data_IF_559827883572
#
_entry.id   IF_559827883572
#
_cell.length_a   1.000
_cell.length_b   1.000
_cell.length_c   1.000
_cell.angle_alpha   90.00
_cell.angle_beta   90.00
_cell.angle_gamma   90.00
#
_symmetry.space_group_name_H-M   'P 1'
#
loop_
_entity.id
_entity.type
_entity.pdbx_description
1 polymer ?
#
# COMPACT_ATOMS: atom_id res chain seq x y z
N UNK A 1 -8.78 25.23 -56.93
CA UNK A 1 -8.52 26.01 -55.08
C UNK A 1 -8.72 24.80 -54.86
N UNK A 2 -7.65 23.27 -54.98
CA UNK A 2 -7.56 22.40 -53.96
C UNK A 2 -7.27 22.79 -52.65
N UNK A 3 -8.04 22.82 -51.45
CA UNK A 3 -7.80 23.35 -50.37
C UNK A 3 -8.57 22.06 -49.11
N UNK A 4 -7.78 20.73 -48.83
CA UNK A 4 -8.05 20.72 -47.58
C UNK A 4 -9.25 20.03 -47.07
N UNK A 5 -10.03 18.94 -47.52
CA UNK A 5 -10.46 18.32 -46.70
C UNK A 5 -9.69 17.46 -44.80
N UNK A 6 -10.09 18.78 -44.18
CA UNK A 6 -9.28 17.84 -42.93
C UNK A 6 -10.10 16.05 -42.59
N UNK A 7 -9.32 15.12 -43.55
CA UNK A 7 -9.10 13.97 -42.44
C UNK A 7 -8.50 13.73 -41.52
N UNK A 8 -9.66 14.03 -40.78
CA UNK A 8 -9.74 13.62 -38.97
C UNK A 8 -8.89 12.35 -39.13
N UNK A 9 -7.59 11.72 -38.60
CA UNK A 9 -7.42 10.74 -38.49
C UNK A 9 -8.06 9.86 -37.96
N UNK A 10 -9.26 9.13 -37.90
CA UNK A 10 -10.03 8.43 -37.03
C UNK A 10 -8.90 7.44 -36.72
N UNK A 11 -8.61 7.33 -35.58
CA UNK A 11 -7.44 6.22 -35.12
C UNK A 11 -8.69 4.71 -34.48
N UNK A 12 -7.85 3.62 -34.95
CA UNK A 12 -8.95 2.57 -34.50
C UNK A 12 -9.45 2.90 -32.88
N UNK A 13 -10.96 2.76 -33.07
CA UNK A 13 -11.54 2.51 -31.99
C UNK A 13 -12.03 1.02 -31.65
N UNK A 14 -12.04 0.93 -30.33
CA UNK A 14 -12.66 -0.40 -29.85
C UNK A 14 -13.35 -0.33 -28.35
N UNK A 15 -14.32 -0.79 -28.58
CA UNK A 15 -15.32 -0.92 -27.51
C UNK A 15 -14.45 -1.18 -26.50
N UNK A 16 -14.78 -0.34 -25.20
CA UNK A 16 -13.95 -0.55 -23.90
C UNK A 16 -14.79 -0.75 -22.80
N UNK A 17 -15.01 -2.08 -21.90
CA UNK A 17 -15.64 -2.29 -20.74
C UNK A 17 -14.90 -2.58 -19.36
N UNK A 18 -15.21 -1.56 -17.62
CA UNK A 18 -14.64 -1.73 -17.08
C UNK A 18 -15.25 -2.89 -16.38
N UNK A 19 -14.66 -3.82 -15.57
CA UNK A 19 -14.86 -4.52 -14.69
C UNK A 19 -14.44 -4.28 -13.07
N UNK A 20 -15.50 -5.00 -12.47
CA UNK A 20 -14.36 -4.58 -10.79
C UNK A 20 -14.47 -6.11 -10.47
N UNK A 21 -13.28 -6.85 -9.68
CA UNK A 21 -12.57 -8.08 -9.33
C UNK A 21 -13.44 -9.06 -9.40
N UNK A 22 -15.07 -8.27 -8.94
CA UNK A 22 -15.96 -9.39 -8.91
C UNK A 22 -16.79 -9.71 -9.90
N UNK A 23 -16.32 -9.01 -11.25
CA UNK A 23 -17.21 -8.95 -12.58
C UNK A 23 -18.20 -8.09 -12.86
N UNK A 24 -18.17 -7.07 -12.02
CA UNK A 24 -19.54 -6.33 -12.47
C UNK A 24 -19.64 -5.28 -13.16
N UNK A 25 -20.17 -4.79 -14.28
CA UNK A 25 -19.79 -4.00 -14.99
C UNK A 25 -20.36 -2.45 -14.36
N UNK A 26 -19.03 -1.62 -15.02
CA UNK A 26 -19.58 -0.03 -14.54
C UNK A 26 -19.78 0.36 -15.66
N UNK A 27 -20.92 0.87 -16.16
CA UNK A 27 -21.80 2.43 -16.83
C UNK A 27 -22.34 1.24 -18.08
N UNK A 28 -22.38 -0.07 -17.75
CA UNK A 28 -23.79 -0.88 -18.26
C UNK A 28 -23.92 -0.90 -20.12
N UNK A 29 -22.93 -0.30 -20.36
CA UNK A 29 -22.54 0.14 -21.64
C UNK A 29 -21.26 -0.11 -22.53
N UNK A 30 -20.70 -0.65 -23.22
CA UNK A 30 -19.14 -0.57 -23.55
C UNK A 30 -18.85 0.51 -24.18
N UNK A 31 -17.39 1.15 -23.97
CA UNK A 31 -17.24 2.88 -23.63
C UNK A 31 -16.68 2.37 -25.67
N UNK A 32 -17.03 3.14 -26.29
CA UNK A 32 -16.29 3.21 -27.59
C UNK A 32 -15.19 4.21 -27.24
N UNK A 33 -13.99 3.98 -27.09
CA UNK A 33 -12.36 4.49 -26.67
C UNK A 33 -11.65 4.63 -28.10
N UNK A 34 -10.53 5.71 -28.29
CA UNK A 34 -9.75 5.32 -29.61
C UNK A 34 -8.73 4.53 -28.67
N UNK A 35 -7.84 3.31 -29.63
CA UNK A 35 -6.71 2.19 -29.24
C UNK A 35 -5.42 3.24 -28.98
N UNK A 36 -5.46 4.22 -29.40
CA UNK A 36 -4.27 5.62 -28.26
C UNK A 36 -4.80 6.31 -28.03
N UNK A 37 -5.50 5.71 -26.22
CA UNK A 37 -5.87 5.94 -24.91
C UNK A 37 -5.22 5.69 -24.23
N UNK A 38 -4.23 6.43 -23.50
CA UNK A 38 -3.05 5.79 -22.37
C UNK A 38 -4.01 5.62 -21.25
N UNK A 39 -3.46 5.14 -20.13
CA UNK A 39 -3.56 4.26 -19.07
C UNK A 39 -4.29 5.44 -18.02
N UNK A 40 -3.10 6.84 -18.16
CA UNK A 40 -4.11 7.61 -17.25
C UNK A 40 -5.31 8.05 -17.53
N UNK A 41 -5.55 8.55 -18.77
CA UNK A 41 -6.94 8.43 -19.38
C UNK A 41 -7.69 7.42 -18.94
N UNK A 42 -7.60 6.27 -19.21
CA UNK A 42 -8.07 5.31 -18.84
C UNK A 42 -8.85 5.50 -16.95
N UNK A 43 -7.68 6.00 -16.27
CA UNK A 43 -7.98 6.19 -14.96
C UNK A 43 -8.45 6.83 -14.64
N UNK A 44 -8.49 8.26 -15.44
CA UNK A 44 -9.97 9.39 -15.36
C UNK A 44 -11.10 8.87 -15.49
N UNK A 45 -11.01 8.43 -16.20
CA UNK A 45 -12.64 8.10 -16.96
C UNK A 45 -13.01 7.65 -16.04
N UNK A 46 -12.13 6.57 -15.50
CA UNK A 46 -12.56 5.23 -14.75
C UNK A 46 -13.38 5.94 -13.47
N UNK A 47 -12.27 7.02 -13.03
CA UNK A 47 -12.24 7.49 -11.43
C UNK A 47 -13.99 8.09 -11.88
N UNK A 48 -13.60 9.05 -13.07
CA UNK A 48 -15.21 9.85 -13.41
C UNK A 48 -16.81 8.89 -13.15
N UNK A 49 -16.24 7.63 -14.07
CA UNK A 49 -17.66 6.60 -13.77
C UNK A 49 -17.89 5.94 -12.59
N UNK A 50 -16.56 6.22 -11.44
CA UNK A 50 -16.72 5.64 -10.17
C UNK A 50 -17.72 7.01 -9.07
N UNK A 51 -17.18 7.91 -9.27
CA UNK A 51 -17.56 8.96 -8.91
C UNK A 51 -17.05 9.93 -8.19
N UNK A 52 -15.64 9.44 -8.16
CA UNK A 52 -14.18 9.75 -7.33
C UNK A 52 -13.81 11.05 -8.20
N UNK A 53 -14.51 12.39 -8.18
CA UNK A 53 -14.09 13.53 -8.62
C UNK A 53 -13.42 14.33 -7.78
N UNK A 54 -12.77 13.92 -6.26
CA UNK A 54 -11.59 15.04 -5.70
C UNK A 54 -11.00 14.36 -5.67
N UNK A 55 -10.65 13.13 -5.60
CA UNK A 55 -9.28 12.15 -5.23
C UNK A 55 -9.17 11.23 -6.27
N UNK A 56 -8.51 11.17 -7.37
CA UNK A 56 -8.59 10.27 -8.22
C UNK A 56 -7.38 9.08 -7.34
N UNK A 57 -8.35 7.94 -7.45
CA UNK A 57 -7.57 6.63 -6.80
C UNK A 57 -6.47 6.44 -8.21
N UNK A 58 -5.12 5.95 -7.70
CA UNK A 58 -4.62 4.71 -8.91
C UNK A 58 -5.00 4.36 -9.19
N UNK A 59 -5.41 3.29 -10.28
CA UNK A 59 -6.23 2.29 -10.89
C UNK A 59 -5.88 1.50 -11.76
N UNK A 60 -4.94 0.60 -11.47
CA UNK A 60 -4.20 -0.61 -12.75
C UNK A 60 -5.67 -1.31 -13.54
N UNK A 61 -5.36 -1.37 -14.62
CA UNK A 61 -6.17 -2.04 -15.87
C UNK A 61 -5.53 -3.38 -16.42
N UNK A 62 -6.04 -3.98 -16.07
CA UNK A 62 -6.11 -6.21 -16.12
C UNK A 62 -6.98 -6.34 -17.73
N UNK A 63 -6.58 -7.00 -18.68
CA UNK A 63 -7.30 -7.93 -19.17
C UNK A 63 -7.91 -8.80 -18.49
N UNK A 64 -9.03 -9.54 -19.54
CA UNK A 64 -9.56 -11.44 -18.78
C UNK A 64 -8.54 -11.76 -19.07
N UNK A 65 -7.24 -11.53 -19.93
CA UNK A 65 -5.96 -12.40 -19.83
C UNK A 65 -5.06 -12.05 -19.10
N UNK A 66 -5.20 -11.45 -18.36
CA UNK A 66 -4.21 -11.09 -16.44
C UNK A 66 -3.15 -9.88 -17.24
N UNK A 67 -3.02 -9.70 -18.46
CA UNK A 67 -2.31 -8.48 -19.11
C UNK A 67 -2.28 -7.14 -18.84
N UNK A 68 -1.48 -6.62 -17.92
CA UNK A 68 -1.66 -5.37 -17.60
C UNK A 68 -2.05 -3.64 -18.65
N UNK A 69 -2.23 -3.02 -18.83
CA UNK A 69 -2.30 -2.13 -19.27
C UNK A 69 -1.58 -0.90 -18.75
N UNK A 70 0.11 -0.88 -19.02
CA UNK A 70 0.79 0.11 -18.25
C UNK A 70 0.29 1.32 -19.30
N UNK A 71 0.85 1.13 -20.72
CA UNK A 71 1.27 2.68 -21.34
C UNK A 71 0.15 3.28 -22.18
N UNK A 72 -0.41 2.58 -23.48
CA UNK A 72 -2.20 2.42 -24.05
C UNK A 72 -1.96 0.84 -24.80
N UNK A 73 -3.22 1.13 -24.94
CA UNK A 73 -4.02 -0.61 -25.13
C UNK A 73 -3.25 -0.78 -26.33
N UNK A 74 -2.95 -0.31 -27.44
CA UNK A 74 -1.97 -0.61 -28.88
C UNK A 74 -0.73 -0.87 -28.22
N UNK A 75 0.13 -0.66 -27.46
CA UNK A 75 1.34 -1.22 -27.33
C UNK A 75 1.50 -2.20 -26.10
N UNK A 76 0.48 -1.89 -25.28
CA UNK A 76 -0.06 -3.30 -24.35
C UNK A 76 -0.68 -4.52 -24.80
N UNK A 77 -1.37 -4.89 -26.12
CA UNK A 77 -1.48 -6.22 -26.50
C UNK A 77 -0.65 -6.21 -27.84
N UNK A 78 -0.58 -7.18 -28.15
CA UNK A 78 0.10 -7.65 -29.28
C UNK A 78 -0.69 -8.25 -30.48
N UNK A 79 -2.51 -8.21 -30.39
CA UNK A 79 -3.30 -8.76 -31.07
C UNK A 79 -4.51 -7.89 -30.68
N UNK A 80 -4.85 -6.75 -31.05
CA UNK A 80 -5.99 -6.26 -30.69
C UNK A 80 -7.61 -6.83 -31.87
N UNK A 81 -8.77 -6.94 -31.75
CA UNK A 81 -9.66 -7.33 -32.27
C UNK A 81 -11.01 -6.87 -31.98
N UNK A 82 -11.16 -4.97 -32.79
CA UNK A 82 -11.35 -3.97 -33.24
C UNK A 82 -13.11 -4.50 -32.36
N UNK A 83 -13.64 -5.90 -33.36
CA UNK A 83 -14.68 -6.14 -33.15
C UNK A 83 -15.19 -6.51 -32.32
N UNK A 84 -14.34 -6.93 -31.00
CA UNK A 84 -14.45 -7.34 -29.75
C UNK A 84 -14.54 -6.28 -29.04
N UNK A 85 -15.30 -6.66 -28.07
CA UNK A 85 -15.38 -5.82 -26.79
C UNK A 85 -14.50 -5.87 -25.62
N UNK A 86 -13.32 -5.19 -25.59
CA UNK A 86 -12.76 -5.26 -24.46
C UNK A 86 -12.93 -4.80 -23.23
N UNK A 87 -13.01 -6.26 -21.95
CA UNK A 87 -13.19 -5.92 -20.96
C UNK A 87 -11.87 -5.49 -19.96
N UNK A 88 -11.91 -4.66 -19.11
CA UNK A 88 -10.47 -4.23 -18.34
C UNK A 88 -10.88 -4.36 -16.85
N UNK A 89 -10.47 -5.41 -16.05
CA UNK A 89 -10.57 -5.76 -14.85
C UNK A 89 -10.01 -4.51 -13.77
N UNK A 90 -10.70 -3.48 -13.62
CA UNK A 90 -10.19 -2.01 -12.68
C UNK A 90 -9.52 -2.50 -11.60
N UNK A 91 -8.50 -2.58 -11.12
CA UNK A 91 -7.85 -2.80 -9.12
C UNK A 91 -7.25 -1.14 -8.93
N UNK A 92 -8.03 -0.86 -7.98
CA UNK A 92 -7.62 0.43 -6.87
C UNK A 92 -6.36 0.04 -6.15
N UNK A 93 -5.28 1.09 -6.76
CA UNK A 93 -4.15 0.73 -6.06
C UNK A 93 -4.04 1.53 -4.22
N UNK A 94 -2.87 1.58 -3.65
CA UNK A 94 -2.50 2.50 -2.48
C UNK A 94 -2.73 4.09 -3.39
N UNK A 95 -3.77 5.06 -2.53
CA UNK A 95 -3.32 6.20 -2.95
C UNK A 95 -1.60 7.26 -2.58
N UNK A 96 -1.33 6.14 -1.93
CA UNK A 96 0.57 6.50 -1.69
C UNK A 96 1.24 5.23 -1.74
N UNK A 97 2.48 5.95 -2.53
CA UNK A 97 3.96 4.99 -2.62
C UNK A 97 4.33 5.11 -1.33
N UNK A 98 4.88 3.54 -0.84
CA UNK A 98 5.99 3.33 -0.13
C UNK A 98 7.03 3.52 -0.67
N UNK A 99 7.95 4.68 -0.43
CA UNK A 99 9.20 5.04 -0.80
C UNK A 99 10.32 3.91 -0.26
N UNK A 100 10.94 2.58 -1.26
CA UNK A 100 11.50 1.91 -0.80
C UNK A 100 12.64 2.46 -0.08
N UNK A 101 13.00 1.42 1.40
CA UNK A 101 14.36 1.97 2.31
C UNK A 101 15.66 1.61 1.33
N UNK A 102 16.68 2.72 1.08
CA UNK A 102 17.94 2.51 0.14
C UNK A 102 18.83 2.64 0.86
N UNK A 103 18.69 2.79 2.54
CA UNK A 103 20.19 2.86 3.86
C UNK A 103 19.66 2.77 4.87
N UNK A 104 20.25 2.20 5.66
CA UNK A 104 20.09 2.56 6.89
C UNK A 104 20.24 3.63 7.23
N UNK A 105 19.24 4.19 8.08
CA UNK A 105 19.11 5.86 8.76
C UNK A 105 19.59 5.47 9.83
N UNK A 106 20.00 4.83 11.16
CA UNK A 106 20.42 5.03 12.38
C UNK A 106 20.62 3.99 13.09
N UNK A 107 21.61 3.77 13.99
CA UNK A 107 21.74 2.94 14.79
C UNK A 107 21.52 2.75 16.18
N UNK A 108 20.68 2.37 16.58
CA UNK A 108 20.10 3.09 18.46
C UNK A 108 20.67 1.92 19.76
N UNK A 109 21.69 2.27 20.16
CA UNK A 109 22.53 0.88 21.18
C UNK A 109 22.03 1.15 22.07
N UNK A 110 21.99 -0.04 23.05
CA UNK A 110 21.04 -0.05 24.13
C UNK A 110 21.13 -1.48 24.82
N UNK A 111 20.26 -2.53 24.03
CA UNK A 111 20.02 -3.75 24.75
C UNK A 111 21.71 -4.69 24.72
N UNK A 112 21.81 -5.19 26.13
CA UNK A 112 22.53 -5.71 26.69
C UNK A 112 22.95 -6.84 25.45
N UNK A 113 21.95 -8.11 25.32
CA UNK A 113 22.03 -8.82 25.27
C UNK A 113 20.91 -8.61 23.27
N UNK A 114 21.33 -10.05 22.26
CA UNK A 114 20.43 -9.81 21.51
C UNK A 114 18.90 -9.01 21.25
N UNK A 115 18.72 -7.99 20.17
CA UNK A 115 17.10 -8.03 20.33
C UNK A 115 16.39 -8.96 19.37
N UNK A 116 15.33 -9.89 19.82
CA UNK A 116 14.25 -10.66 19.78
C UNK A 116 13.29 -10.21 18.73
N UNK A 117 12.89 -9.34 19.27
CA UNK A 117 11.40 -8.52 18.10
C UNK A 117 11.52 -6.92 18.68
N UNK A 118 11.08 -6.44 17.51
CA UNK A 118 11.50 -5.15 16.90
C UNK A 118 9.68 -4.70 16.33
N UNK A 119 8.92 -3.73 16.59
CA UNK A 119 8.04 -3.20 16.07
C UNK A 119 7.58 -1.53 16.31
N UNK A 120 6.90 -1.38 15.29
CA UNK A 120 6.82 0.35 14.68
C UNK A 120 5.68 0.73 15.63
N UNK A 121 5.55 1.19 16.15
CA UNK A 121 3.77 1.53 17.03
C UNK A 121 2.98 2.06 15.68
N UNK A 122 1.63 2.28 15.56
CA UNK A 122 1.23 2.36 14.67
C UNK A 122 0.73 4.04 13.98
N UNK A 123 1.23 4.61 15.01
CA UNK A 123 1.61 6.10 14.75
C UNK A 123 2.32 6.17 13.85
N UNK A 124 3.64 5.64 14.04
CA UNK A 124 4.89 5.47 13.36
C UNK A 124 5.84 6.43 13.96
N UNK A 125 5.52 6.84 15.92
CA UNK A 125 6.55 7.73 15.79
C UNK A 125 7.27 6.89 16.92
N UNK A 126 7.08 5.68 17.31
CA UNK A 126 8.05 5.31 18.41
C UNK A 126 8.14 3.49 17.57
N UNK A 127 9.51 2.75 18.39
CA UNK A 127 9.58 1.62 18.14
C UNK A 127 9.52 1.13 19.65
N UNK A 128 9.23 -0.23 19.62
CA UNK A 128 9.44 -0.97 20.83
C UNK A 128 10.32 -1.92 20.59
N UNK A 129 11.14 -2.42 21.34
CA UNK A 129 12.02 -3.63 21.07
C UNK A 129 12.35 -4.66 22.31
N UNK A 130 12.44 -5.77 22.21
CA UNK A 130 12.58 -6.80 22.98
C UNK A 130 13.92 -7.69 22.81
N UNK A 131 14.76 -8.20 24.10
CA UNK A 131 15.69 -8.68 23.71
C UNK A 131 15.73 -9.74 25.00
N UNK A 132 16.84 -10.46 24.58
CA UNK A 132 17.67 -11.51 25.74
C UNK A 132 17.60 -10.59 26.90
N UNK A 133 18.03 -9.25 27.29
CA UNK A 133 18.43 -8.89 28.23
C UNK A 133 17.18 -8.93 29.45
N UNK A 134 16.35 -9.57 29.35
CA UNK A 134 14.97 -9.43 29.55
C UNK A 134 14.19 -8.01 29.38
N UNK A 135 14.62 -7.20 28.83
CA UNK A 135 13.80 -5.86 28.73
C UNK A 135 12.90 -6.10 27.74
N UNK A 136 12.22 -4.78 27.70
CA UNK A 136 11.23 -3.99 26.16
C UNK A 136 12.21 -2.50 26.51
N UNK A 137 12.61 -2.05 25.54
CA UNK A 137 12.57 -0.79 25.31
C UNK A 137 11.66 -0.42 24.67
N UNK A 138 11.68 1.30 24.52
CA UNK A 138 10.59 2.17 23.57
C UNK A 138 11.60 3.06 23.44
N UNK A 139 11.21 3.69 22.01
CA UNK A 139 12.47 4.50 20.96
C UNK A 139 11.87 5.27 20.51
N UNK A 140 12.02 6.88 20.64
CA UNK A 140 11.56 7.43 19.91
C UNK A 140 12.15 7.91 18.23
N UNK A 141 11.16 7.68 17.81
CA UNK A 141 12.14 7.50 15.81
C UNK A 141 12.48 8.84 15.42
N UNK A 142 11.89 9.77 15.71
CA UNK A 142 12.24 11.34 15.29
C UNK A 142 13.68 11.99 15.61
N UNK A 143 13.89 11.19 17.43
CA UNK A 143 15.01 11.86 17.74
C UNK A 143 16.33 10.74 17.79
N UNK A 144 15.47 9.36 17.71
CA UNK A 144 16.58 8.48 17.65
C UNK A 144 17.45 7.85 19.36
N UNK A 145 16.53 8.36 20.19
CA UNK A 145 16.86 8.13 21.61
C UNK A 145 15.79 7.01 22.27
N UNK A 146 16.49 6.44 23.25
CA UNK A 146 15.59 5.15 23.80
C UNK A 146 14.93 6.52 25.05
N UNK A 147 13.20 6.39 25.06
CA UNK A 147 12.56 6.64 25.80
C UNK A 147 12.44 6.19 27.11
N UNK A 148 12.17 4.63 26.98
CA UNK A 148 12.19 3.98 28.23
C UNK A 148 12.51 2.69 28.45
N UNK A 149 13.34 2.15 29.54
CA UNK A 149 13.63 0.42 29.59
C UNK A 149 12.47 0.45 30.77
N UNK A 150 11.59 -0.83 30.29
CA UNK A 150 11.05 -1.17 30.85
C UNK A 150 11.02 -2.86 31.58
N UNK A 151 11.37 -2.84 32.43
CA UNK A 151 11.88 -4.03 33.46
C UNK A 151 10.82 -4.23 33.86
N UNK A 152 10.70 -6.06 33.96
CA UNK A 152 10.21 -6.74 34.71
C UNK A 152 9.55 -8.09 34.64
N UNK A 153 10.56 -8.33 33.21
CA UNK A 153 10.33 -9.97 32.36
C UNK A 153 11.81 -10.55 33.22
N UNK A 154 11.42 -11.51 33.54
CA UNK A 154 12.65 -12.38 34.62
C UNK A 154 13.28 -13.76 33.17
N UNK A 155 13.05 -13.48 32.34
CA UNK A 155 13.31 -14.09 30.91
C UNK A 155 13.56 -13.70 29.64
N UNK A 156 13.93 -13.97 28.86
CA UNK A 156 13.83 -13.34 27.11
C UNK A 156 12.83 -12.95 26.65
N UNK A 157 12.54 -11.40 25.84
CA UNK A 157 10.94 -11.24 25.41
C UNK A 157 11.49 -11.59 24.05
N UNK A 158 10.46 -12.43 23.64
CA UNK A 158 10.25 -13.45 22.46
C UNK A 158 9.90 -12.43 21.83
N UNK A 159 8.30 -11.92 21.90
CA UNK A 159 6.93 -10.57 21.16
C UNK A 159 7.40 -9.74 21.70
N UNK A 160 6.32 -8.52 21.41
CA UNK A 160 6.38 -7.65 21.07
C UNK A 160 5.14 -7.07 20.40
N UNK A 161 4.06 -6.62 20.71
CA UNK A 161 2.85 -6.21 20.04
C UNK A 161 2.19 -4.88 20.70
N UNK A 162 2.44 -3.58 19.67
CA UNK A 162 1.33 -2.34 20.15
C UNK A 162 0.34 -2.92 20.05
N UNK A 163 -0.93 -1.76 20.59
CA UNK A 163 -1.91 -1.69 20.59
C UNK A 163 -2.54 -0.40 19.54
N UNK A 164 -4.03 -0.84 18.96
CA UNK A 164 -4.03 -0.05 17.33
C UNK A 164 -4.09 1.24 17.69
N UNK A 165 -4.74 1.78 19.18
CA UNK A 165 -4.25 2.86 19.25
C UNK A 165 -2.65 4.03 20.10
N UNK A 166 -1.66 2.98 19.92
CA UNK A 166 -0.50 3.22 20.29
C UNK A 166 -0.22 3.90 21.89
N UNK A 167 -0.97 3.26 22.39
CA UNK A 167 -0.59 4.02 24.16
C UNK A 167 -0.73 2.20 24.63
N UNK A 168 -0.52 1.22 24.25
CA UNK A 168 0.03 -0.01 25.09
C UNK A 168 0.77 -0.83 24.16
N UNK A 169 1.90 -1.12 24.78
CA UNK A 169 2.57 -2.54 24.53
C UNK A 169 2.46 -4.18 25.20
N UNK A 170 1.91 -4.63 24.25
CA UNK A 170 2.01 -6.16 25.27
C UNK A 170 3.58 -6.82 24.90
N UNK A 171 4.03 -7.70 25.74
CA UNK A 171 5.02 -8.37 25.55
C UNK A 171 5.47 -9.35 26.23
N UNK A 172 5.71 -10.72 25.87
CA UNK A 172 5.75 -12.13 25.82
C UNK A 172 7.38 -12.33 26.21
N UNK A 173 7.06 -13.42 27.62
CA UNK A 173 8.80 -13.65 27.61
C UNK A 173 8.86 -15.46 27.66
N UNK A 174 9.75 -16.22 27.61
CA UNK A 174 9.94 -17.91 27.30
C UNK A 174 9.62 -18.53 28.62
N UNK A 175 9.25 -17.30 29.58
CA UNK A 175 8.50 -18.21 31.15
C UNK A 175 6.99 -18.55 30.90
N UNK A 176 6.34 -18.14 29.67
CA UNK A 176 5.05 -18.12 29.58
C UNK A 176 4.33 -16.31 30.13
N UNK A 177 4.88 -15.58 30.70
CA UNK A 177 4.23 -14.34 30.86
C UNK A 177 4.56 -13.42 30.48
N UNK A 178 3.54 -12.88 30.12
CA UNK A 178 2.72 -11.56 29.07
C UNK A 178 2.93 -10.55 30.36
N UNK A 179 3.38 -9.47 29.86
CA UNK A 179 3.31 -8.05 30.82
C UNK A 179 2.74 -6.89 29.59
N UNK A 180 2.04 -5.86 30.35
CA UNK A 180 1.34 -4.89 28.89
C UNK A 180 1.97 -3.59 29.96
N UNK A 181 2.50 -2.51 29.04
CA UNK A 181 3.26 -1.45 29.80
C UNK A 181 2.17 -0.34 28.91
N UNK A 182 2.49 0.81 29.69
CA UNK A 182 2.02 1.98 29.03
C UNK A 182 2.95 2.72 28.18
N UNK A 183 2.73 3.01 27.01
CA UNK A 183 3.72 3.56 26.26
C UNK A 183 4.55 4.86 26.55
N UNK A 184 3.86 5.72 26.70
CA UNK A 184 3.71 7.16 27.05
C UNK A 184 5.17 7.06 28.24
N UNK A 185 4.40 6.28 28.96
CA UNK A 185 5.43 5.93 30.61
C UNK A 185 6.42 5.06 31.01
N UNK A 186 6.47 3.93 29.75
CA UNK A 186 6.84 2.70 29.97
C UNK A 186 6.78 2.36 31.36
N UNK A 187 5.73 2.06 32.32
CA UNK A 187 5.38 1.60 33.39
C UNK A 187 4.60 0.27 33.22
N UNK A 188 4.89 -0.47 33.89
CA UNK A 188 3.81 -1.82 33.86
C UNK A 188 2.78 -1.66 34.46
N UNK A 189 1.62 -1.85 33.66
CA UNK A 189 -0.24 -1.63 33.76
C UNK A 189 -0.52 -3.06 33.91
N UNK A 190 0.11 -4.14 33.57
CA UNK A 190 -0.43 -5.70 33.43
C UNK A 190 -0.06 -6.49 33.74
#
# INVERSE_FOLDING_TARGET
MEGLMNEVAVGEQISVRFLSENGDELGGAGIVLPTSVTCNQLQILCNQLLGSSDDPVPISFFTENGVEIVDNIEKSLDKIDLEKTLCLIYQPQAVFRVQPVTRCSSSMPGHGEPVISAQFSPDGKGLASGSGDTTVRIWDIDTELPLHTCEGHKNWVLCIAWSPDARKIASSCKNGQIMIWDAATGSKIG
#
